data_IF_156479895152
#
_entry.id   IF_156479895152
#
_cell.length_a   1.000
_cell.length_b   1.000
_cell.length_c   1.000
_cell.angle_alpha   90.00
_cell.angle_beta   90.00
_cell.angle_gamma   90.00
#
_symmetry.space_group_name_H-M   'P 1'
#
loop_
_entity.id
_entity.type
_entity.pdbx_description
1 polymer ?
#
# COMPACT_ATOMS: atom_id res chain seq x y z
N UNK A 1 29.17 -14.35 -13.94
CA UNK A 1 28.59 -13.43 -13.36
C UNK A 1 27.14 -13.63 -13.02
N UNK A 2 26.74 -14.26 -11.94
CA UNK A 2 25.61 -14.65 -11.28
C UNK A 2 25.72 -12.35 -10.59
N UNK A 3 24.94 -11.84 -11.12
CA UNK A 3 25.14 -10.72 -10.04
C UNK A 3 24.08 -10.83 -9.01
N UNK A 4 24.18 -10.61 -7.83
CA UNK A 4 23.02 -10.93 -6.58
C UNK A 4 21.88 -9.63 -6.66
N UNK A 5 20.91 -10.32 -8.27
CA UNK A 5 20.30 -9.50 -8.35
C UNK A 5 19.09 -8.81 -6.91
N UNK A 6 18.66 -8.24 -6.77
CA UNK A 6 17.68 -7.57 -5.35
C UNK A 6 16.47 -8.88 -6.07
N UNK A 7 16.06 -9.40 -5.35
CA UNK A 7 14.75 -10.20 -5.65
C UNK A 7 13.62 -9.10 -5.46
N UNK A 8 12.36 -9.44 -6.29
CA UNK A 8 11.25 -8.65 -6.39
C UNK A 8 10.99 -8.75 -5.14
N UNK A 9 10.28 -9.74 -4.46
CA UNK A 9 10.06 -9.79 -3.40
C UNK A 9 10.28 -9.19 -2.19
N UNK A 10 11.84 -9.33 -1.97
CA UNK A 10 12.60 -8.61 -1.36
C UNK A 10 12.32 -6.57 -1.21
N UNK A 11 12.63 -6.57 -2.53
CA UNK A 11 11.76 -5.01 -3.14
C UNK A 11 10.37 -4.33 -2.63
N UNK A 12 9.16 -5.68 -2.59
CA UNK A 12 7.88 -5.60 -2.16
C UNK A 12 7.67 -5.59 -0.73
N UNK A 13 8.06 -6.17 -0.23
CA UNK A 13 8.92 -6.21 1.40
C UNK A 13 8.68 -4.88 2.17
N UNK A 14 10.22 -4.47 1.21
CA UNK A 14 10.46 -3.25 1.59
C UNK A 14 9.44 -1.90 1.40
N UNK A 15 9.20 -2.26 0.27
CA UNK A 15 7.97 -1.06 0.19
C UNK A 15 6.71 -1.10 0.98
N UNK A 16 6.03 -2.01 1.30
CA UNK A 16 5.01 -2.56 2.24
C UNK A 16 5.30 -1.83 3.79
N UNK A 17 6.39 -2.54 4.06
CA UNK A 17 7.17 -1.87 5.58
C UNK A 17 7.41 -0.63 5.38
N UNK A 18 7.70 0.28 4.70
CA UNK A 18 8.13 2.34 4.47
C UNK A 18 6.93 2.61 4.69
N UNK A 19 5.31 2.51 3.46
CA UNK A 19 3.99 2.62 3.59
C UNK A 19 3.56 1.87 4.90
N UNK A 20 3.46 1.06 5.69
CA UNK A 20 3.23 0.52 7.18
C UNK A 20 3.91 1.99 7.59
N UNK A 21 5.10 2.09 8.12
CA UNK A 21 5.76 3.12 8.62
C UNK A 21 4.86 4.33 8.84
N UNK A 22 4.80 5.17 7.32
CA UNK A 22 4.41 6.11 7.00
C UNK A 22 2.94 6.09 7.45
N UNK A 23 1.88 5.50 7.39
CA UNK A 23 0.42 5.16 7.97
C UNK A 23 0.61 5.09 9.65
N UNK A 24 1.48 4.19 10.28
CA UNK A 24 1.47 4.60 11.93
C UNK A 24 2.35 6.20 12.27
N UNK A 25 3.46 6.47 11.40
CA UNK A 25 3.84 8.39 11.59
C UNK A 25 2.75 9.15 11.46
N UNK A 26 1.56 9.19 10.71
CA UNK A 26 0.22 10.37 10.36
C UNK A 26 -0.34 9.59 11.50
N UNK A 27 -0.45 8.52 12.28
CA UNK A 27 -1.31 8.38 13.50
C UNK A 27 -1.02 8.89 14.31
N UNK A 28 0.93 8.92 14.69
CA UNK A 28 1.11 9.51 15.39
C UNK A 28 1.13 11.00 16.06
N UNK A 29 0.88 11.84 14.76
CA UNK A 29 0.69 13.36 14.89
C UNK A 29 -0.79 14.11 15.53
N UNK A 30 -1.49 12.58 16.00
CA UNK A 30 -2.51 13.26 17.31
C UNK A 30 -1.89 13.41 18.57
N UNK A 31 -0.99 12.97 18.81
CA UNK A 31 -0.26 12.43 20.44
C UNK A 31 -0.41 14.62 21.24
N UNK A 32 -1.04 15.23 20.58
CA UNK A 32 -1.04 16.07 21.36
C UNK A 32 -2.40 16.44 22.14
N UNK A 33 -3.57 16.16 21.19
CA UNK A 33 -4.81 15.94 21.88
C UNK A 33 -5.48 15.14 23.05
N UNK A 34 -4.53 13.89 23.61
CA UNK A 34 -4.79 13.11 24.68
C UNK A 34 -4.71 13.78 25.67
N UNK A 35 -3.73 15.15 26.10
CA UNK A 35 -3.38 15.35 27.41
C UNK A 35 -4.52 16.79 27.30
N UNK A 36 -5.20 17.17 26.64
CA UNK A 36 -6.35 18.17 26.66
C UNK A 36 -7.46 17.47 27.34
N UNK A 37 -7.63 15.98 26.44
CA UNK A 37 -9.20 15.07 27.23
C UNK A 37 -8.77 14.84 28.51
N UNK A 38 -7.84 14.45 28.96
CA UNK A 38 -7.18 14.01 30.10
C UNK A 38 -7.70 15.30 31.23
N UNK A 39 -7.41 16.32 31.06
CA UNK A 39 -7.51 17.41 31.96
C UNK A 39 -8.97 18.06 31.96
N UNK A 40 -9.78 17.38 30.84
CA UNK A 40 -11.26 18.23 30.86
C UNK A 40 -12.23 17.36 32.54
N UNK A 41 -12.79 18.57 32.96
CA UNK A 41 -13.12 18.69 33.73
C UNK A 41 -15.23 18.19 33.86
N UNK A 42 -15.76 18.28 32.66
CA UNK A 42 -16.91 17.33 32.04
C UNK A 42 -17.51 17.15 31.20
N UNK A 43 -17.86 16.03 31.08
CA UNK A 43 -18.75 15.54 29.36
C UNK A 43 -18.61 15.95 28.17
N UNK A 44 -19.37 17.69 28.47
CA UNK A 44 -19.61 18.69 27.73
C UNK A 44 -18.39 19.10 27.21
N UNK A 45 -17.15 19.05 27.95
CA UNK A 45 -15.89 19.53 27.58
C UNK A 45 -15.26 18.66 26.41
N UNK A 46 -15.21 17.19 26.72
CA UNK A 46 -14.66 16.06 26.20
C UNK A 46 -14.96 16.20 24.91
N UNK A 47 -16.63 15.80 24.80
CA UNK A 47 -17.63 16.23 23.45
C UNK A 47 -16.52 17.63 22.52
N UNK A 48 -16.76 18.71 23.02
CA UNK A 48 -16.53 19.70 22.76
C UNK A 48 -14.93 19.47 21.73
N UNK A 49 -13.77 19.01 22.38
CA UNK A 49 -12.83 18.77 22.38
C UNK A 49 -12.51 17.50 20.93
N UNK A 50 -13.56 16.78 21.57
CA UNK A 50 -13.28 15.45 20.09
C UNK A 50 -13.67 16.35 18.55
N UNK A 51 -14.97 17.42 19.10
CA UNK A 51 -15.20 17.89 17.98
C UNK A 51 -14.24 18.86 17.40
N UNK A 52 -13.53 19.17 17.94
CA UNK A 52 -12.64 20.09 17.53
C UNK A 52 -11.24 19.66 16.68
N UNK A 53 -11.32 18.34 17.01
CA UNK A 53 -9.91 17.27 16.13
C UNK A 53 -10.82 17.06 15.06
N UNK A 54 -11.99 16.75 14.91
CA UNK A 54 -12.82 16.43 13.55
C UNK A 54 -12.36 16.59 12.32
N UNK A 55 -11.51 18.15 12.00
CA UNK A 55 -10.89 18.18 10.88
C UNK A 55 -9.15 17.87 10.58
N UNK A 56 -9.10 17.10 11.56
CA UNK A 56 -7.51 16.90 11.81
C UNK A 56 -8.25 15.28 11.24
N UNK A 57 -8.19 14.61 12.21
CA UNK A 57 -9.08 13.43 11.72
C UNK A 57 -9.39 13.38 10.14
N UNK A 58 -10.34 14.11 9.80
CA UNK A 58 -10.82 14.28 8.38
C UNK A 58 -9.14 13.85 7.62
N UNK A 59 -8.86 14.86 7.61
CA UNK A 59 -7.43 15.10 6.87
C UNK A 59 -6.70 14.30 7.03
N UNK A 60 -6.12 13.68 7.83
CA UNK A 60 -5.94 12.03 8.17
C UNK A 60 -6.29 10.71 7.60
N UNK A 61 -7.94 10.51 7.50
CA UNK A 61 -8.29 9.47 6.70
C UNK A 61 -8.64 9.58 5.57
N UNK A 62 -8.79 11.29 4.80
CA UNK A 62 -8.40 11.23 3.25
C UNK A 62 -7.23 10.83 2.84
N UNK A 63 -5.82 10.90 3.53
CA UNK A 63 -4.65 10.80 3.34
C UNK A 63 -4.06 9.41 3.29
N UNK A 64 -5.17 8.86 4.22
CA UNK A 64 -5.15 7.47 4.58
C UNK A 64 -5.03 6.73 3.45
N UNK A 65 -6.41 7.41 2.92
CA UNK A 65 -7.21 6.46 1.38
C UNK A 65 -6.13 6.84 0.38
N UNK A 66 -5.03 7.91 0.49
CA UNK A 66 -4.63 7.86 -0.72
C UNK A 66 -3.24 7.25 -0.78
N UNK A 67 -2.90 7.43 0.64
CA UNK A 67 -1.60 6.25 0.67
C UNK A 67 -1.99 4.34 0.50
N UNK A 68 -2.82 4.14 1.07
CA UNK A 68 -4.06 2.54 0.79
C UNK A 68 -3.64 2.61 -1.16
N UNK A 69 -4.43 3.94 -1.54
CA UNK A 69 -4.70 3.34 -2.84
C UNK A 69 -3.31 3.72 -3.60
N UNK A 70 -2.17 4.18 -3.16
CA UNK A 70 -1.19 3.93 -3.91
C UNK A 70 -0.22 3.05 -3.49
N UNK A 71 -0.32 2.43 -2.34
CA UNK A 71 0.05 0.93 -2.38
C UNK A 71 -0.79 -0.27 -2.67
N UNK A 72 -1.78 -0.17 -3.14
CA UNK A 72 -2.77 -1.27 -4.33
C UNK A 72 -1.97 -1.60 -5.29
N UNK A 73 -1.87 -0.10 -6.02
CA UNK A 73 -1.71 0.30 -7.53
C UNK A 73 -0.13 -0.36 -7.59
N UNK A 74 0.29 0.11 -6.81
CA UNK A 74 2.08 -0.78 -6.49
C UNK A 74 2.32 -2.28 -6.35
N UNK A 75 1.27 -2.51 -5.55
CA UNK A 75 1.04 -3.90 -5.22
C UNK A 75 1.18 -4.74 -6.30
N UNK A 76 -0.13 -4.34 -7.53
CA UNK A 76 -0.49 -4.58 -8.65
C UNK A 76 0.45 -4.72 -9.60
N UNK A 77 1.32 -3.62 -9.35
CA UNK A 77 2.63 -3.37 -10.56
C UNK A 77 3.56 -4.81 -10.13
N UNK A 78 3.74 -4.45 -8.81
CA UNK A 78 4.80 -5.77 -8.11
C UNK A 78 3.83 -7.78 -8.47
N UNK A 79 2.73 -7.68 -8.46
CA UNK A 79 2.01 -8.64 -9.51
C UNK A 79 2.35 -8.74 -10.66
N UNK A 80 2.26 -7.96 -11.54
CA UNK A 80 2.53 -8.18 -13.09
C UNK A 80 4.20 -7.63 -13.66
N UNK A 81 5.28 -7.41 -12.78
CA UNK A 81 6.51 -7.53 -13.05
C UNK A 81 6.97 -9.17 -12.39
N UNK A 82 7.90 -9.85 -13.44
CA UNK A 82 8.52 -11.19 -13.29
C UNK A 82 9.61 -10.56 -12.38
N UNK A 83 10.41 -9.92 -13.02
CA UNK A 83 11.99 -9.06 -11.99
C UNK A 83 12.10 -7.73 -12.55
N UNK A 84 12.83 -7.68 -11.65
CA UNK A 84 13.46 -6.09 -11.70
C UNK A 84 15.16 -5.99 -11.47
N UNK A 85 15.17 -4.48 -12.04
CA UNK A 85 16.47 -3.99 -12.62
C UNK A 85 16.66 -2.97 -11.74
N UNK A 86 17.53 -2.24 -12.18
CA UNK A 86 18.42 -1.07 -10.98
C UNK A 86 17.71 0.10 -11.79
N UNK A 87 16.88 0.43 -12.51
CA UNK A 87 16.64 1.75 -12.75
C UNK A 87 14.92 1.70 -11.98
N UNK A 88 14.06 0.66 -12.14
CA UNK A 88 13.28 -0.09 -11.45
C UNK A 88 13.13 0.47 -10.03
N UNK A 89 14.49 -0.50 -9.29
CA UNK A 89 14.38 -0.42 -7.96
C UNK A 89 14.72 1.68 -7.63
N UNK A 90 15.50 1.83 -8.49
CA UNK A 90 15.37 3.80 -8.40
C UNK A 90 14.09 4.33 -8.29
N UNK A 91 13.52 4.17 -9.37
CA UNK A 91 11.98 5.00 -9.65
C UNK A 91 11.30 4.34 -8.06
N UNK A 92 11.21 3.06 -7.89
CA UNK A 92 10.88 2.76 -6.47
C UNK A 92 10.86 3.47 -5.12
N UNK A 93 12.43 3.70 -5.00
CA UNK A 93 13.06 4.74 -3.92
C UNK A 93 12.55 5.96 -4.22
N UNK A 94 12.30 6.25 -5.17
CA UNK A 94 11.85 7.86 -5.64
C UNK A 94 10.46 8.09 -5.25
N UNK A 95 9.80 6.74 -5.85
CA UNK A 95 7.92 6.86 -5.31
C UNK A 95 7.85 6.84 -4.03
N UNK A 96 8.74 5.41 -3.37
CA UNK A 96 8.78 5.28 -1.24
C UNK A 96 9.13 7.05 -0.57
N UNK A 97 9.97 7.66 -1.56
CA UNK A 97 10.33 9.12 -0.99
C UNK A 97 9.43 10.50 -0.97
N UNK A 98 8.70 10.13 -1.71
CA UNK A 98 7.18 11.24 -2.55
C UNK A 98 6.34 10.34 -1.09
N UNK A 99 6.25 9.08 -0.93
CA UNK A 99 4.95 8.76 -0.05
C UNK A 99 5.67 8.86 1.67
N UNK A 100 6.90 9.00 1.60
CA UNK A 100 7.30 9.70 3.13
C UNK A 100 7.30 10.76 3.45
N UNK A 101 6.83 11.73 2.71
CA UNK A 101 6.58 13.21 2.92
C UNK A 101 5.08 13.72 3.16
N UNK A 102 4.76 12.53 2.98
CA UNK A 102 2.79 12.82 3.13
C UNK A 102 2.21 12.88 4.33
N UNK A 103 2.83 12.41 5.58
CA UNK A 103 2.57 12.50 6.89
C UNK A 103 2.72 14.23 7.50
N UNK A 104 3.92 14.85 6.68
CA UNK A 104 4.91 16.11 7.10
C UNK A 104 3.63 16.85 6.26
N UNK A 105 3.02 16.77 4.72
CA UNK A 105 2.51 17.46 3.73
C UNK A 105 0.98 17.76 4.95
N UNK A 106 0.51 15.97 5.53
CA UNK A 106 -1.25 16.15 6.09
C UNK A 106 -0.91 17.12 7.22
N UNK A 107 0.24 17.19 8.15
CA UNK A 107 0.55 17.94 8.87
C UNK A 107 0.43 19.64 8.71
N UNK A 108 0.79 19.96 8.04
CA UNK A 108 1.30 21.35 7.20
C UNK A 108 -0.63 21.42 7.01
N UNK A 109 -1.12 20.84 6.33
CA UNK A 109 -2.74 21.18 6.15
C UNK A 109 -3.03 21.39 7.27
N UNK A 110 -3.07 20.51 8.45
CA UNK A 110 -3.89 20.43 9.57
C UNK A 110 -3.66 22.40 10.14
N UNK A 111 -1.96 22.31 10.32
CA UNK A 111 -1.52 23.54 11.44
C UNK A 111 -1.99 24.88 10.34
N UNK A 112 -2.41 25.02 8.84
CA UNK A 112 -2.32 26.04 8.29
C UNK A 112 -4.53 26.20 8.10
N UNK A 113 -4.96 25.51 8.89
CA UNK A 113 -6.54 25.57 8.96
C UNK A 113 -7.20 27.46 9.43
N UNK A 114 -6.18 27.86 10.17
CA UNK A 114 -5.95 28.77 10.28
C UNK A 114 -5.46 30.16 9.66
N UNK A 115 -4.77 30.10 8.88
CA UNK A 115 -3.98 30.59 7.78
C UNK A 115 -3.26 30.26 6.64
N UNK A 116 -3.46 30.36 5.60
CA UNK A 116 -2.77 30.13 3.74
C UNK A 116 -3.68 28.90 3.94
N UNK A 117 -4.55 28.54 3.90
CA UNK A 117 -5.31 27.15 4.05
C UNK A 117 -4.78 26.94 2.40
N UNK A 118 -5.21 28.05 1.61
CA UNK A 118 -5.35 27.72 0.13
C UNK A 118 -3.73 27.11 -0.39
N UNK A 119 -3.07 27.86 -0.07
CA UNK A 119 -1.43 27.75 -0.63
C UNK A 119 -1.40 26.19 0.04
N UNK A 120 -1.54 26.06 1.19
CA UNK A 120 -1.31 24.25 1.41
C UNK A 120 -2.01 23.47 0.94
N UNK A 121 -3.36 23.19 0.50
CA UNK A 121 -4.18 22.35 -0.24
C UNK A 121 -3.28 22.40 -1.27
N UNK A 122 -3.50 23.57 -1.96
CA UNK A 122 -2.54 23.10 -3.44
C UNK A 122 -1.47 22.67 -3.67
N UNK A 123 -0.32 22.44 -2.49
CA UNK A 123 0.79 21.81 -2.36
C UNK A 123 0.39 20.82 -1.91
N UNK A 124 -0.61 20.20 -1.11
CA UNK A 124 -1.15 19.25 -0.79
C UNK A 124 -1.46 18.02 -1.60
N UNK A 125 -2.40 18.47 -3.01
CA UNK A 125 -2.65 18.38 -3.93
C UNK A 125 -1.78 18.41 -5.08
N UNK A 126 -0.74 19.00 -5.16
CA UNK A 126 -0.08 18.81 -6.30
C UNK A 126 0.80 17.65 -5.42
N UNK A 127 1.35 17.70 -4.35
CA UNK A 127 2.45 16.55 -4.39
C UNK A 127 1.64 15.00 -4.28
N UNK A 128 0.18 14.79 -4.23
CA UNK A 128 -0.18 13.82 -4.67
C UNK A 128 -0.06 13.24 -6.20
N UNK A 129 -0.36 14.27 -6.95
CA UNK A 129 0.38 14.78 -8.29
C UNK A 129 1.67 13.66 -8.81
N UNK A 130 2.96 14.62 -7.23
CA UNK A 130 3.83 13.82 -7.55
C UNK A 130 4.38 12.44 -6.96
N UNK A 131 3.52 12.10 -6.44
CA UNK A 131 3.55 10.64 -6.19
C UNK A 131 2.44 9.64 -7.45
N UNK A 132 1.70 10.14 -7.93
CA UNK A 132 1.15 9.62 -9.05
C UNK A 132 2.19 9.35 -10.12
N UNK A 133 3.00 10.67 -10.67
CA UNK A 133 3.74 10.77 -11.35
C UNK A 133 5.29 9.24 -11.52
N UNK A 134 5.49 9.58 -10.17
CA UNK A 134 6.29 8.85 -9.51
C UNK A 134 6.20 7.01 -10.11
N UNK A 135 4.62 6.80 -9.50
CA UNK A 135 4.10 5.43 -10.07
C UNK A 135 3.68 5.03 -11.63
N UNK A 136 3.32 6.51 -12.16
CA UNK A 136 3.52 6.26 -13.38
C UNK A 136 4.67 5.78 -14.08
N UNK A 137 5.36 6.18 -13.60
CA UNK A 137 7.40 6.70 -14.51
C UNK A 137 7.84 4.93 -13.78
N UNK A 138 7.35 4.32 -12.80
CA UNK A 138 7.75 3.15 -12.19
C UNK A 138 6.73 1.80 -13.66
N UNK A 139 5.64 2.68 -13.75
CA UNK A 139 4.97 1.29 -14.57
C UNK A 139 5.38 1.57 -15.85
N UNK A 140 5.50 2.90 -16.48
CA UNK A 140 5.88 2.66 -17.83
C UNK A 140 7.28 2.51 -18.13
N UNK A 141 8.61 2.50 -16.92
CA UNK A 141 9.44 1.29 -17.33
C UNK A 141 9.24 0.19 -17.53
N UNK A 142 8.42 -0.44 -16.50
CA UNK A 142 7.99 -1.59 -16.76
C UNK A 142 7.55 -2.41 -18.09
N UNK A 143 6.52 -1.64 -18.17
CA UNK A 143 5.83 -1.98 -19.45
C UNK A 143 6.07 -1.76 -20.67
N UNK A 144 7.39 -0.55 -20.77
CA UNK A 144 7.67 -0.37 -22.33
C UNK A 144 8.49 -1.48 -22.94
N UNK A 145 8.04 -1.90 -23.88
CA UNK A 145 9.04 -2.66 -24.50
C UNK A 145 8.94 -4.44 -23.60
N UNK A 146 7.77 -4.35 -22.74
CA UNK A 146 7.75 -5.68 -21.91
C UNK A 146 9.17 -6.09 -21.31
N UNK A 147 9.63 -5.10 -21.21
CA UNK A 147 10.98 -5.31 -20.23
C UNK A 147 11.20 -5.81 -19.00
N UNK A 148 10.01 -5.67 -18.25
CA UNK A 148 9.85 -6.34 -16.77
C UNK A 148 8.66 -6.81 -16.49
N UNK A 149 7.39 -6.94 -17.31
CA UNK A 149 6.02 -7.55 -17.34
C UNK A 149 6.34 -9.04 -17.20
N UNK A 150 5.54 -9.74 -16.78
CA UNK A 150 5.23 -11.05 -17.04
C UNK A 150 4.68 -11.44 -17.98
N UNK A 151 5.09 -12.73 -18.82
CA UNK A 151 4.80 -13.16 -19.89
C UNK A 151 3.16 -12.57 -20.60
N UNK A 152 2.39 -13.21 -19.20
CA UNK A 152 0.94 -13.42 -19.25
C UNK A 152 0.13 -11.95 -18.84
N UNK A 153 1.10 -10.66 -18.94
CA UNK A 153 0.49 -9.57 -19.09
C UNK A 153 -0.96 -8.95 -20.36
N UNK A 154 -1.64 -9.03 -19.34
CA UNK A 154 -2.97 -8.59 -20.84
C UNK A 154 -2.84 -6.85 -20.63
N UNK A 155 -2.44 -6.10 -21.63
CA UNK A 155 -2.65 -5.42 -22.46
C UNK A 155 -4.06 -4.25 -21.87
N UNK A 156 -5.31 -4.89 -21.58
CA UNK A 156 -6.05 -4.18 -21.10
C UNK A 156 -5.47 -4.06 -19.42
N UNK A 157 -5.28 -4.75 -18.75
CA UNK A 157 -4.75 -4.15 -17.11
C UNK A 157 -3.49 -3.15 -17.30
N UNK A 158 -2.20 -3.42 -18.48
CA UNK A 158 -1.98 -2.20 -18.70
C UNK A 158 -2.55 -0.98 -18.93
N UNK A 159 -3.61 -0.62 -19.31
CA UNK A 159 -4.55 0.29 -19.99
C UNK A 159 -5.26 0.76 -18.66
N UNK A 160 -5.40 -0.15 -18.00
CA UNK A 160 -6.16 0.28 -17.05
C UNK A 160 -5.72 0.72 -15.75
N UNK A 161 -4.24 -0.08 -15.65
CA UNK A 161 -3.72 1.10 -14.05
C UNK A 161 -3.45 2.09 -15.34
N UNK A 162 -2.53 2.25 -15.84
CA UNK A 162 -2.17 3.60 -16.26
C UNK A 162 -3.61 4.93 -16.63
N UNK A 163 -4.88 4.43 -17.05
CA UNK A 163 -5.77 5.37 -16.84
C UNK A 163 -6.63 5.37 -15.23
N UNK A 164 -6.59 4.70 -14.32
CA UNK A 164 -6.25 5.26 -13.06
C UNK A 164 -5.34 6.40 -12.36
N UNK A 165 -3.92 6.00 -13.56
CA UNK A 165 -3.06 7.20 -12.46
C UNK A 165 -2.74 8.74 -13.05
N UNK A 166 -3.46 8.00 -14.43
CA UNK A 166 -3.98 9.18 -15.40
C UNK A 166 -5.07 10.09 -14.25
N UNK A 167 -6.16 9.54 -14.56
CA UNK A 167 -7.36 9.98 -13.81
C UNK A 167 -7.16 10.33 -12.07
N UNK A 168 -6.78 9.73 -11.35
CA UNK A 168 -6.10 10.73 -10.30
C UNK A 168 -4.96 12.10 -10.58
N UNK A 169 -4.01 11.71 -11.40
CA UNK A 169 -3.78 13.81 -11.78
C UNK A 169 -4.58 14.32 -12.13
N UNK A 170 -5.58 13.83 -13.29
CA UNK A 170 -6.41 14.52 -13.83
C UNK A 170 -7.10 15.64 -12.40
N UNK A 171 -7.57 14.10 -11.47
CA UNK A 171 -8.67 15.04 -10.25
C UNK A 171 -7.92 16.14 -9.54
N UNK A 172 -6.64 15.44 -9.08
CA UNK A 172 -5.58 16.57 -8.44
C UNK A 172 -5.65 17.35 -8.88
N UNK A 173 -5.21 17.53 -10.05
CA UNK A 173 -5.55 19.26 -10.52
C UNK A 173 -6.57 19.68 -11.03
N UNK A 174 -7.42 19.09 -11.07
CA UNK A 174 -8.84 19.44 -11.10
C UNK A 174 -9.39 20.35 -9.70
N UNK A 175 -9.04 19.45 -9.23
CA UNK A 175 -9.30 20.07 -7.39
C UNK A 175 -8.72 21.38 -7.04
N UNK A 176 -7.52 21.26 -7.30
CA UNK A 176 -6.28 22.82 -7.57
C UNK A 176 -7.41 23.56 -8.04
N UNK A 177 -7.34 23.54 -9.62
CA UNK A 177 -8.00 24.50 -10.48
C UNK A 177 -9.69 24.68 -9.57
N UNK A 178 -10.32 24.47 -9.18
CA UNK A 178 -11.86 24.77 -8.57
C UNK A 178 -11.84 24.80 -6.87
N UNK A 179 -10.20 24.99 -6.46
CA UNK A 179 -9.90 25.71 -4.74
C UNK A 179 -9.84 26.65 -5.04
N UNK A 180 -9.51 27.62 -6.18
CA UNK A 180 -9.14 28.94 -6.92
C UNK A 180 -10.85 29.80 -6.74
N UNK A 181 -11.61 29.29 -7.07
CA UNK A 181 -13.30 29.29 -6.83
C UNK A 181 -13.84 29.32 -5.74
N UNK A 182 -13.93 27.97 -4.85
CA UNK A 182 -13.88 27.78 -3.86
C UNK A 182 -13.36 26.30 -3.19
N UNK A 183 -12.43 26.87 -2.50
CA UNK A 183 -11.94 25.69 -1.77
C UNK A 183 -12.48 24.48 -1.30
N UNK A 184 -13.83 24.57 -1.00
CA UNK A 184 -14.77 23.45 -0.41
C UNK A 184 -15.16 22.31 -1.10
N UNK A 185 -15.09 22.97 -2.54
CA UNK A 185 -15.27 22.28 -3.88
C UNK A 185 -13.99 21.23 -4.13
N UNK A 186 -12.89 22.47 -3.95
CA UNK A 186 -11.52 21.38 -4.17
C UNK A 186 -11.64 20.20 -3.26
N UNK A 187 -11.81 20.52 -2.13
CA UNK A 187 -11.59 19.42 -1.26
C UNK A 187 -12.74 18.12 -1.36
N UNK A 188 -13.59 18.28 -2.00
CA UNK A 188 -15.01 17.46 -2.17
C UNK A 188 -14.16 16.42 -3.29
N UNK A 189 -13.95 17.24 -4.46
CA UNK A 189 -13.19 16.85 -5.58
C UNK A 189 -11.55 15.70 -5.23
N UNK A 190 -11.01 16.52 -4.72
CA UNK A 190 -10.11 15.76 -3.46
C UNK A 190 -10.53 14.23 -2.81
N UNK A 191 -11.45 14.65 -2.05
CA UNK A 191 -11.72 13.71 -1.50
C UNK A 191 -12.89 12.17 -2.29
N UNK A 192 -13.31 12.68 -3.18
CA UNK A 192 -13.88 11.79 -3.96
C UNK A 192 -12.77 10.86 -5.00
N UNK A 193 -11.71 11.85 -5.07
CA UNK A 193 -10.80 11.36 -6.15
C UNK A 193 -10.25 9.73 -4.84
N UNK A 194 -9.64 10.41 -3.66
CA UNK A 194 -9.18 9.31 -2.60
C UNK A 194 -9.73 8.18 -2.80
N UNK A 195 -11.47 8.41 -2.72
CA UNK A 195 -12.36 7.46 -2.75
C UNK A 195 -12.57 6.43 -4.01
N UNK A 196 -12.19 7.07 -5.13
CA UNK A 196 -12.71 6.48 -6.04
C UNK A 196 -11.04 5.65 -6.57
N UNK A 197 -9.51 5.93 -5.60
CA UNK A 197 -8.64 5.14 -6.14
C UNK A 197 -8.95 3.54 -5.16
N UNK A 198 -9.97 3.53 -4.26
CA UNK A 198 -10.55 2.37 -3.89
C UNK A 198 -11.11 1.37 -4.37
N UNK A 199 -11.42 1.94 -5.55
CA UNK A 199 -12.33 1.07 -6.31
C UNK A 199 -11.43 0.02 -7.27
N UNK A 200 -12.18 -1.31 -7.58
CA UNK A 200 -11.54 -1.77 -8.09
C UNK A 200 -11.28 -1.96 -9.31
N UNK A 201 -9.57 -1.97 -10.26
CA UNK A 201 -9.77 -1.85 -11.55
C UNK A 201 -10.51 -3.47 -11.86
N UNK A 202 -11.14 -3.18 -12.87
CA UNK A 202 -11.87 -4.25 -14.04
C UNK A 202 -10.89 -5.68 -13.91
N UNK A 203 -9.47 -5.63 -14.02
CA UNK A 203 -8.86 -6.29 -14.34
C UNK A 203 -8.30 -7.43 -13.32
N UNK A 204 -9.25 -7.49 -11.39
CA UNK A 204 -9.15 -7.53 -10.70
C UNK A 204 -9.48 -9.39 -10.79
N UNK A 205 -9.97 -9.90 -11.93
CA UNK A 205 -9.94 -11.27 -11.62
C UNK A 205 -9.31 -12.23 -11.65
N UNK A 206 -7.97 -11.55 -11.12
CA UNK A 206 -6.77 -12.55 -10.58
C UNK A 206 -6.84 -13.31 -9.32
N UNK A 207 -7.61 -11.85 -8.14
CA UNK A 207 -7.93 -12.46 -7.08
C UNK A 207 -9.06 -13.36 -6.87
N UNK A 208 -10.23 -12.91 -8.02
CA UNK A 208 -11.20 -14.07 -7.54
C UNK A 208 -10.85 -15.62 -8.22
N UNK A 209 -9.79 -15.50 -9.85
CA UNK A 209 -9.54 -16.93 -10.31
C UNK A 209 -8.77 -17.28 -8.46
N UNK A 210 -7.60 -16.82 -7.67
CA UNK A 210 -6.89 -16.97 -6.97
C UNK A 210 -7.58 -17.81 -5.63
N UNK A 211 -8.84 -17.02 -5.20
CA UNK A 211 -9.86 -17.14 -4.25
C UNK A 211 -10.77 -18.57 -4.79
N UNK A 212 -10.61 -18.78 -5.78
CA UNK A 212 -11.28 -19.99 -6.23
C UNK A 212 -10.15 -21.06 -6.28
N UNK A 213 -8.97 -20.96 -6.77
CA UNK A 213 -8.05 -22.04 -6.67
C UNK A 213 -7.17 -22.60 -5.51
N UNK A 214 -8.02 -21.47 -4.18
CA UNK A 214 -7.52 -21.89 -2.96
C UNK A 214 -9.06 -22.58 -2.26
N UNK A 215 -10.44 -22.14 -2.84
CA UNK A 215 -11.22 -23.11 -2.58
C UNK A 215 -11.16 -23.90 -2.89
N UNK A 216 -10.81 -24.24 -4.10
CA UNK A 216 -10.92 -25.52 -4.75
C UNK A 216 -9.60 -26.28 -3.96
N UNK A 217 -8.74 -25.92 -3.81
CA UNK A 217 -7.70 -26.77 -3.01
C UNK A 217 -8.08 -27.03 -1.65
N UNK A 218 -8.77 -26.37 -0.75
CA UNK A 218 -9.32 -26.63 0.30
C UNK A 218 -10.40 -27.55 0.15
N UNK A 219 -11.34 -27.13 -0.55
CA UNK A 219 -12.57 -28.46 -1.33
C UNK A 219 -12.47 -29.97 -1.56
N UNK A 220 -10.71 -29.98 -2.16
CA UNK A 220 -10.11 -31.47 -2.35
C UNK A 220 -10.20 -32.01 -1.37
N UNK A 221 -10.84 -33.33 -1.22
CA UNK A 221 -10.62 -34.33 -0.19
C UNK A 221 -9.45 -34.69 0.23
N UNK A 222 -8.59 -34.61 1.25
CA UNK A 222 -6.72 -35.22 1.04
C UNK A 222 -6.68 -36.61 0.48
N UNK A 223 -6.11 -36.75 -0.56
CA UNK A 223 -5.61 -38.04 -1.59
C UNK A 223 -5.91 -38.94 -0.69
N UNK A 224 -6.21 -39.69 0.35
CA UNK A 224 -6.21 -41.09 0.61
C UNK A 224 -4.78 -41.32 -0.14
N UNK A 225 -4.24 -41.41 0.20
CA UNK A 225 -2.82 -42.95 -0.36
C UNK A 225 -3.12 -44.01 0.38
N UNK A 226 -3.51 -44.55 -1.13
CA UNK A 226 -3.74 -45.89 -0.77
C UNK A 226 -2.18 -46.84 -0.98
N UNK A 227 -1.70 -46.96 0.04
CA UNK A 227 -0.94 -47.77 0.37
C UNK A 227 -1.28 -48.59 1.24
N UNK A 228 -1.38 -49.78 0.74
CA UNK A 228 -1.62 -51.13 1.47
C UNK A 228 -0.51 -50.61 2.63
N UNK A 229 -0.90 -51.00 3.97
CA UNK A 229 -0.22 -51.26 5.00
C UNK A 229 0.73 -52.34 5.29
N UNK A 230 1.24 -52.56 4.22
CA UNK A 230 2.79 -53.44 4.65
C UNK A 230 3.74 -53.43 5.59
N UNK A 231 3.07 -53.81 6.92
CA UNK A 231 3.27 -54.17 8.16
C UNK A 231 5.09 -54.32 8.10
N UNK A 232 6.01 -53.08 8.33
CA UNK A 232 7.22 -53.26 8.18
C UNK A 232 8.06 -54.69 9.09
N UNK A 233 8.63 -55.31 8.76
CA UNK A 233 8.94 -56.56 9.79
C UNK A 233 9.83 -55.60 11.21
N UNK A 234 9.43 -55.70 12.24
CA UNK A 234 10.57 -55.22 13.23
C UNK A 234 11.82 -55.95 13.45
N UNK A 235 12.75 -55.50 12.93
CA UNK A 235 14.02 -56.35 13.56
C UNK A 235 14.12 -55.96 14.98
N UNK A 236 14.79 -57.26 15.35
CA UNK A 236 15.06 -57.28 16.88
C UNK A 236 16.35 -56.04 17.31
N UNK A 237 16.14 -55.35 18.47
CA UNK A 237 17.07 -54.59 19.13
C UNK A 237 18.48 -55.11 18.84
N UNK A 238 19.32 -54.02 18.24
CA UNK A 238 21.15 -53.70 18.37
C UNK A 238 21.10 -54.25 20.15
N UNK A 239 21.73 -55.39 20.21
CA UNK A 239 22.63 -55.61 21.54
C UNK A 239 23.89 -54.65 21.29
N UNK A 240 23.68 -53.76 22.51
CA UNK A 240 24.64 -52.98 22.86
C UNK A 240 25.95 -53.00 23.57
N UNK A 241 26.91 -53.88 23.48
CA UNK A 241 28.32 -54.49 23.69
C UNK A 241 28.55 -53.86 25.01
N UNK A 242 28.95 -54.74 25.75
CA UNK A 242 29.32 -54.33 27.20
C UNK A 242 30.48 -53.62 27.87
N UNK A 243 31.09 -53.44 26.61
CA UNK A 243 32.50 -52.79 26.96
C UNK A 243 32.77 -51.47 27.22
N UNK A 244 31.68 -50.35 27.41
CA UNK A 244 31.45 -49.50 27.33
C UNK A 244 32.24 -48.80 28.45
N UNK A 245 32.32 -49.58 30.23
CA UNK A 245 32.36 -49.41 31.26
C UNK A 245 33.21 -49.44 32.05
N UNK A 246 34.58 -49.89 31.24
CA UNK A 246 35.79 -49.91 31.84
C UNK A 246 37.14 -48.96 31.54
N UNK A 247 37.68 -47.79 31.97
CA UNK A 247 38.29 -47.21 32.34
C UNK A 247 37.98 -45.62 32.37
#
# INVERSE_FOLDING_TARGET
>A
MHSHLIQKDRLAALSDGVIAVMITLMFLGFEGTYQEIRDAKSSAEIWALIGQQMPQFLSYCLSFIFIGGYWLKQHLIFLHIGHVDRVFIGLNFLFLMCISMVPIATDWLVESANHEFNAIFVFYALWYTVCSLALAASWAWATTGRRLATPHLRTETVRSIYFQIAASIAACLFGVAVSYVDIRLGMIALTVTALAMLCPLRSDGHWLQADKELTEHVARPPKASREPFHARPVTPSLEIPEEAFAT
#
